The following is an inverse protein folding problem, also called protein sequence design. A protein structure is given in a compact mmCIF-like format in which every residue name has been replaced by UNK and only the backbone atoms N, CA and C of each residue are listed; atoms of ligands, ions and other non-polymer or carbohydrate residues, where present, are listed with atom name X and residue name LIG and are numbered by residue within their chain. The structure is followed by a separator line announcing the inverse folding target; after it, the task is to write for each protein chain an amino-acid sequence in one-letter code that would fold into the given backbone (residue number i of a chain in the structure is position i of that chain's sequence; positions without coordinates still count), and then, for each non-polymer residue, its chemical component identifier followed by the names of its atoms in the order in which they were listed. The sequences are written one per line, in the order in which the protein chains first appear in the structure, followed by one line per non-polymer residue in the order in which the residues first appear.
data_IF_695411922776
#
_entry.id   IF_695411922776
#
_cell.length_a   1.000
_cell.length_b   1.000
_cell.length_c   1.000
_cell.angle_alpha   90.00
_cell.angle_beta   90.00
_cell.angle_gamma   90.00
#
_symmetry.space_group_name_H-M   'P 1'
#
loop_
_entity.id
_entity.type
_entity.pdbx_description
1 polymer ?
#
# COMPACT_ATOMS: atom_id res chain seq x y z
N UNK A 1 46.27 8.14 -26.28
CA UNK A 1 45.20 8.86 -25.38
C UNK A 1 43.59 8.69 -25.99
N UNK A 2 42.66 8.10 -25.88
CA UNK A 2 41.79 8.35 -26.26
C UNK A 2 40.58 7.44 -25.35
N UNK A 3 40.01 9.04 -24.69
CA UNK A 3 38.30 9.74 -24.40
C UNK A 3 37.22 9.69 -24.93
N UNK A 4 36.77 8.11 -24.56
CA UNK A 4 35.28 7.76 -25.52
C UNK A 4 34.28 8.74 -25.33
N UNK A 5 33.29 8.79 -26.55
CA UNK A 5 32.58 9.91 -25.71
C UNK A 5 30.96 9.53 -25.02
N UNK A 6 31.19 8.52 -24.11
CA UNK A 6 30.27 7.88 -23.06
C UNK A 6 29.57 8.43 -22.03
N UNK A 7 30.56 9.61 -21.47
CA UNK A 7 29.71 10.41 -20.25
C UNK A 7 28.36 11.93 -20.62
N UNK A 8 28.34 11.89 -22.14
CA UNK A 8 27.16 12.85 -22.66
C UNK A 8 25.35 12.35 -22.35
N UNK A 9 25.81 10.56 -22.64
CA UNK A 9 24.55 9.95 -22.94
C UNK A 9 23.80 9.76 -21.44
N UNK A 10 24.82 9.27 -20.53
CA UNK A 10 24.80 9.53 -18.87
C UNK A 10 23.90 10.88 -18.48
N UNK A 11 24.02 12.11 -18.92
CA UNK A 11 23.75 13.26 -18.53
C UNK A 11 22.49 13.70 -18.91
N UNK A 12 22.10 13.03 -20.34
CA UNK A 12 21.18 13.05 -21.31
C UNK A 12 19.79 12.16 -20.62
N UNK A 13 20.24 11.29 -19.88
CA UNK A 13 19.50 10.04 -19.19
C UNK A 13 18.67 10.83 -17.72
N UNK A 14 19.84 11.47 -16.76
CA UNK A 14 20.07 11.83 -15.59
C UNK A 14 18.93 13.18 -15.90
N UNK A 15 18.71 13.89 -17.43
CA UNK A 15 18.22 14.87 -17.32
C UNK A 15 16.56 14.81 -17.93
N UNK A 16 16.77 13.41 -18.24
CA UNK A 16 15.35 13.47 -18.86
C UNK A 16 14.62 12.49 -17.59
N UNK A 17 15.39 11.77 -16.80
CA UNK A 17 14.68 11.35 -15.44
C UNK A 17 14.62 12.70 -14.68
N UNK A 18 15.15 13.32 -14.13
CA UNK A 18 14.82 15.08 -13.65
C UNK A 18 13.74 15.76 -14.03
N UNK A 19 13.09 15.66 -15.42
CA UNK A 19 12.02 16.01 -16.06
C UNK A 19 10.67 15.38 -15.73
N UNK A 20 10.91 13.89 -15.84
CA UNK A 20 9.55 13.41 -15.64
C UNK A 20 9.85 12.94 -13.72
N UNK A 21 10.48 13.45 -12.64
CA UNK A 21 9.69 13.57 -11.74
C UNK A 21 8.62 14.94 -11.18
N UNK A 22 8.05 15.77 -12.02
CA UNK A 22 7.07 16.30 -11.60
C UNK A 22 5.48 14.97 -11.26
N UNK A 23 5.25 14.45 -11.88
CA UNK A 23 4.43 13.39 -12.16
C UNK A 23 4.77 12.95 -10.57
N UNK A 24 3.35 12.95 -9.71
CA UNK A 24 3.67 12.71 -8.00
C UNK A 24 3.89 11.01 -8.34
N UNK A 25 4.59 10.10 -8.42
CA UNK A 25 4.76 8.94 -7.73
C UNK A 25 5.48 8.83 -6.17
N UNK A 26 4.51 9.49 -5.26
CA UNK A 26 5.05 9.45 -4.12
C UNK A 26 5.37 7.59 -3.77
N UNK A 27 6.76 7.61 -4.19
CA UNK A 27 7.95 6.29 -3.94
C UNK A 27 7.87 6.40 -2.06
N UNK A 28 7.14 5.39 -1.71
CA UNK A 28 7.07 5.20 -0.27
C UNK A 28 7.87 3.63 0.05
N UNK A 29 8.92 4.09 0.40
CA UNK A 29 10.48 3.02 1.19
C UNK A 29 9.84 2.62 2.49
N UNK A 30 9.70 1.26 2.91
CA UNK A 30 8.87 1.24 3.79
C UNK A 30 10.02 0.09 4.67
N UNK A 31 11.08 0.39 5.50
CA UNK A 31 12.25 -0.31 6.45
C UNK A 31 11.90 -1.37 7.44
N UNK A 32 11.21 -2.45 7.20
CA UNK A 32 11.00 -3.08 8.40
C UNK A 32 11.78 -4.22 9.10
N UNK A 33 12.35 -3.74 10.22
CA UNK A 33 13.59 -4.17 10.81
C UNK A 33 12.77 -5.30 11.99
N UNK A 34 13.63 -6.49 12.53
CA UNK A 34 13.48 -6.78 13.45
C UNK A 34 13.30 -6.36 14.67
N UNK A 35 12.13 -5.82 15.74
CA UNK A 35 12.16 -4.45 16.46
C UNK A 35 11.51 -3.24 16.51
N UNK A 36 10.90 -2.92 14.97
CA UNK A 36 10.11 -1.97 14.66
C UNK A 36 8.66 -2.65 15.32
N UNK A 37 8.07 -1.24 16.06
CA UNK A 37 7.03 -1.44 16.72
C UNK A 37 5.72 -1.63 15.82
N UNK A 38 5.30 -2.85 16.14
CA UNK A 38 3.60 -3.43 15.52
C UNK A 38 3.47 -2.01 13.99
N UNK A 39 3.87 -2.36 12.85
CA UNK A 39 2.98 -0.80 11.98
C UNK A 39 2.37 -1.07 11.81
N UNK A 40 0.68 -1.13 11.87
CA UNK A 40 -0.65 -0.27 11.39
C UNK A 40 -0.96 0.16 10.69
N UNK A 41 -1.65 0.02 9.64
CA UNK A 41 -1.69 0.69 8.66
C UNK A 41 -2.97 1.05 8.25
N UNK A 42 -4.08 2.50 8.18
CA UNK A 42 -5.47 2.75 7.86
C UNK A 42 -5.22 1.94 6.45
N UNK A 43 -6.57 1.02 6.25
CA UNK A 43 -7.30 0.56 5.04
C UNK A 43 -8.57 0.93 4.31
N UNK A 44 -8.79 0.26 3.47
CA UNK A 44 -10.01 0.46 2.68
C UNK A 44 -10.57 -0.73 1.93
N UNK A 45 -11.27 -1.48 2.18
CA UNK A 45 -11.89 -2.74 1.32
C UNK A 45 -12.32 -2.40 0.12
N UNK A 46 -11.86 -2.72 -0.97
CA UNK A 46 -11.93 -2.76 -2.47
C UNK A 46 -12.84 -3.83 -2.67
N UNK A 47 -12.66 -4.95 -2.18
CA UNK A 47 -13.62 -6.17 -2.53
C UNK A 47 -13.14 -7.20 -1.93
N UNK A 48 -14.49 -8.31 -1.74
CA UNK A 48 -14.50 -9.41 -1.26
C UNK A 48 -13.49 -10.01 -2.03
N UNK A 49 -12.79 -11.21 -1.90
CA UNK A 49 -11.80 -12.46 -2.21
C UNK A 49 -12.44 -13.77 -2.46
N UNK A 50 -12.16 -14.45 -1.03
CA UNK A 50 -12.81 -15.78 -0.95
C UNK A 50 -12.60 -15.52 0.76
N UNK A 51 -13.78 -16.63 1.23
CA UNK A 51 -13.52 -16.95 2.77
C UNK A 51 -14.41 -14.57 3.47
N UNK A 52 -13.23 -14.99 4.46
CA UNK A 52 -12.84 -13.96 5.47
C UNK A 52 -11.57 -13.01 4.89
N UNK A 53 -11.57 -13.44 3.44
CA UNK A 53 -10.34 -12.52 2.97
C UNK A 53 -11.06 -11.32 1.95
N UNK A 54 -10.40 -10.65 1.81
CA UNK A 54 -10.74 -8.89 1.19
C UNK A 54 -9.27 -8.91 0.38
N UNK A 55 -9.68 -7.60 -0.74
CA UNK A 55 -8.63 -7.11 -1.04
C UNK A 55 -8.83 -5.52 -0.68
N UNK A 56 -7.92 -5.23 -0.20
CA UNK A 56 -7.95 -3.97 0.70
C UNK A 56 -6.65 -3.17 -0.08
N UNK A 57 -6.57 -1.98 0.20
CA UNK A 57 -5.15 -0.88 -0.15
C UNK A 57 -5.24 0.06 1.02
N UNK A 58 -4.07 0.40 1.53
CA UNK A 58 -3.71 1.09 2.09
C UNK A 58 -4.36 2.30 1.89
N UNK A 59 -4.43 3.29 3.11
CA UNK A 59 -5.04 4.68 2.75
C UNK A 59 -4.21 5.99 3.58
N UNK A 60 -3.75 6.93 2.83
CA UNK A 60 -3.35 8.16 4.36
C UNK A 60 -4.38 8.71 4.57
N UNK A 61 -4.48 9.03 5.84
CA UNK A 61 -6.00 9.79 6.41
C UNK A 61 -4.98 11.20 6.28
N UNK A 62 -5.97 12.13 5.93
CA UNK A 62 -5.01 13.64 5.20
C UNK A 62 -5.80 14.32 6.72
N UNK A 63 -6.00 16.03 6.57
CA UNK A 63 -6.79 16.65 7.68
C UNK A 63 -8.18 16.32 7.84
N UNK A 64 -8.67 17.03 9.04
CA UNK A 64 -9.88 16.61 9.42
C UNK A 64 -11.20 17.10 8.09
N UNK A 65 -12.30 16.19 7.66
CA UNK A 65 -12.84 16.46 6.70
C UNK A 65 -12.05 16.08 5.36
N UNK A 66 -11.60 15.61 5.05
CA UNK A 66 -10.56 15.14 3.93
C UNK A 66 -11.09 13.82 3.64
N UNK A 67 -10.85 13.65 2.48
CA UNK A 67 -11.33 11.75 2.36
C UNK A 67 -9.92 11.54 1.77
N UNK A 68 -9.74 10.28 2.67
CA UNK A 68 -8.55 9.12 2.30
C UNK A 68 -8.13 9.18 1.57
N UNK A 69 -6.60 9.38 0.71
CA UNK A 69 -5.99 8.69 -0.20
C UNK A 69 -5.78 7.65 -0.21
N UNK A 70 -6.19 7.07 -1.21
CA UNK A 70 -5.36 5.39 -1.71
C UNK A 70 -3.81 5.53 -1.74
N UNK A 71 -2.88 4.96 -1.53
CA UNK A 71 -1.39 4.10 -1.79
C UNK A 71 -1.38 2.87 -1.93
N UNK A 72 -0.06 2.82 -2.61
CA UNK A 72 0.09 1.81 -3.07
C UNK A 72 -0.54 0.90 -4.08
N UNK A 73 -0.58 -0.77 -3.68
CA UNK A 73 -0.97 -1.61 -4.38
C UNK A 73 -2.14 -2.34 -4.06
N UNK A 74 -3.25 -2.78 -4.28
CA UNK A 74 -3.82 -3.59 -3.52
C UNK A 74 -3.37 -5.01 -2.95
N UNK A 75 -4.03 -5.29 -1.68
CA UNK A 75 -3.53 -6.57 -1.08
C UNK A 75 -4.35 -7.19 -0.54
N UNK A 76 -4.08 -8.68 -0.42
CA UNK A 76 -5.21 -9.40 0.61
C UNK A 76 -5.00 -9.60 1.99
N UNK A 77 -5.86 -9.51 3.09
CA UNK A 77 -6.32 -9.24 4.50
C UNK A 77 -7.45 -10.21 4.79
N UNK A 78 -7.15 -10.63 5.67
CA UNK A 78 -7.82 -11.37 6.32
C UNK A 78 -9.11 -10.93 7.30
N UNK A 79 -9.78 -10.64 7.54
CA UNK A 79 -10.54 -9.78 8.71
C UNK A 79 -10.96 -11.39 9.50
N UNK A 80 -10.77 -11.12 10.88
CA UNK A 80 -10.77 -11.66 12.08
C UNK A 80 -12.61 -11.37 12.75
N UNK A 81 -13.30 -10.99 12.42
CA UNK A 81 -14.25 -10.81 13.17
C UNK A 81 -15.65 -11.80 12.34
N UNK A 82 -15.08 -11.84 11.11
CA UNK A 82 -15.86 -13.34 10.56
C UNK A 82 -15.34 -14.45 10.16
N UNK A 83 -16.55 -15.50 9.78
CA UNK A 83 -15.74 -17.06 10.02
C UNK A 83 -15.01 -16.90 9.00
N UNK A 84 -13.86 -17.98 9.61
CA UNK A 84 -12.95 -18.40 8.31
C UNK A 84 -13.67 -19.35 7.56
N UNK A 85 -14.60 -19.94 7.48
CA UNK A 85 -15.21 -21.16 6.83
C UNK A 85 -16.18 -20.46 5.90
N UNK A 86 -16.74 -19.24 6.19
CA UNK A 86 -17.80 -18.67 5.12
C UNK A 86 -17.42 -17.13 4.79
N UNK A 87 -18.41 -16.79 2.98
CA UNK A 87 -17.61 -15.71 2.54
C UNK A 87 -18.27 -14.67 3.44
N UNK A 88 -17.35 -13.69 3.45
CA UNK A 88 -17.47 -12.63 4.24
C UNK A 88 -18.02 -11.84 3.69
N UNK A 89 -18.67 -10.07 4.03
CA UNK A 89 -19.97 -9.88 3.99
C UNK A 89 -19.77 -8.12 4.40
N UNK A 90 -18.78 -7.87 4.50
CA UNK A 90 -18.12 -6.56 4.56
C UNK A 90 -17.99 -5.67 3.17
N UNK A 91 -18.77 -4.65 3.36
CA UNK A 91 -18.84 -3.84 2.14
C UNK A 91 -17.61 -3.62 1.56
N UNK A 92 -17.86 -3.16 0.27
CA UNK A 92 -16.36 -2.12 -0.22
C UNK A 92 -16.70 -0.89 0.32
N UNK A 93 -15.66 -0.10 0.10
CA UNK A 93 -15.61 1.14 1.09
C UNK A 93 -15.15 0.91 2.18
N UNK A 94 -15.52 0.27 3.41
CA UNK A 94 -15.11 0.06 4.55
C UNK A 94 -13.75 0.37 4.89
N UNK A 95 -13.48 1.63 5.86
CA UNK A 95 -12.56 1.50 6.46
C UNK A 95 -11.86 0.99 7.65
N UNK A 96 -10.66 0.17 7.65
CA UNK A 96 -9.94 -0.70 9.19
C UNK A 96 -8.50 -0.31 9.36
N UNK A 97 -8.17 -0.78 10.85
CA UNK A 97 -6.68 -0.77 10.68
C UNK A 97 -6.03 -2.26 10.65
N UNK A 98 -5.31 -2.46 9.65
CA UNK A 98 -4.57 -3.33 9.17
C UNK A 98 -3.13 -3.94 10.13
N UNK A 99 -3.03 -4.65 10.83
CA UNK A 99 -2.09 -5.06 11.21
C UNK A 99 -1.60 -6.38 10.42
N UNK A 100 0.22 -6.37 10.62
CA UNK A 100 1.10 -7.78 9.76
C UNK A 100 1.46 -8.08 10.82
N UNK A 101 0.80 -9.38 11.05
CA UNK A 101 1.50 -10.69 11.98
C UNK A 101 2.23 -11.99 10.88
N UNK A 102 3.65 -11.56 11.57
CA UNK A 102 4.37 -12.83 10.66
C UNK A 102 4.60 -12.95 9.35
N UNK A 103 3.49 -13.32 8.46
CA UNK A 103 3.42 -13.45 6.74
C UNK A 103 1.67 -12.93 6.78
N UNK A 104 0.86 -12.58 7.25
CA UNK A 104 -0.34 -12.53 7.20
C UNK A 104 -0.82 -10.96 7.34
N UNK A 105 -1.77 -10.64 6.33
CA UNK A 105 -2.29 -9.27 6.59
C UNK A 105 -3.49 -9.15 7.20
N UNK A 106 -3.91 -8.90 8.71
CA UNK A 106 -4.88 -9.12 8.93
C UNK A 106 -5.67 -8.30 9.79
N UNK A 107 -6.74 -7.50 9.71
CA UNK A 107 -7.82 -7.11 9.96
C UNK A 107 -9.05 -6.69 10.81
N UNK A 108 -9.44 -6.02 11.77
CA UNK A 108 -10.82 -6.34 12.47
C UNK A 108 -11.88 -5.30 12.13
N UNK A 109 -12.82 -6.07 11.43
CA UNK A 109 -14.36 -4.98 11.34
C UNK A 109 -15.52 -5.74 11.03
N UNK A 110 -16.07 -5.50 11.59
CA UNK A 110 -17.47 -5.93 11.80
C UNK A 110 -18.49 -5.48 11.00
N UNK A 111 -19.60 -5.90 10.09
CA UNK A 111 -20.13 -5.89 8.88
C UNK A 111 -21.08 -4.85 9.52
#
# INVERSE_FOLDING_TARGET
MSNGPESINSRELLERLAREGSQRVREVSIVTSPGARESGWAIKVKSHSSYNVYSVIAVEIGDAGSVPVEIGQQMQAVNLAESFLQAGTLPAGTYAIMLRIGDKNIFYAEP
#
